data_IF_400216679448
#
_entry.id   IF_400216679448
#
_cell.length_a   1.000
_cell.length_b   1.000
_cell.length_c   1.000
_cell.angle_alpha   90.00
_cell.angle_beta   90.00
_cell.angle_gamma   90.00
#
_symmetry.space_group_name_H-M   'P 1'
#
loop_
_entity.id
_entity.type
_entity.pdbx_description
1 polymer ?
#
# COMPACT_ATOMS: atom_id res chain seq x y z
N UNK A 1 -58.92 21.77 -31.93
CA UNK A 1 -58.60 20.87 -33.00
C UNK A 1 -56.80 21.00 -32.77
N UNK A 2 -56.37 21.32 -31.65
CA UNK A 2 -55.14 19.65 -31.37
C UNK A 2 -54.37 19.90 -30.93
N UNK A 3 -53.70 20.79 -30.25
CA UNK A 3 -53.63 20.21 -28.70
C UNK A 3 -51.95 18.83 -28.69
N UNK A 4 -50.97 19.85 -28.67
CA UNK A 4 -49.51 18.76 -28.18
C UNK A 4 -49.56 19.51 -26.84
N UNK A 5 -49.61 19.34 -25.55
CA UNK A 5 -48.91 19.57 -24.37
C UNK A 5 -47.86 18.50 -24.06
N UNK A 6 -46.28 18.94 -23.12
CA UNK A 6 -45.02 18.89 -23.50
C UNK A 6 -45.08 17.50 -22.65
N UNK A 7 -43.44 17.02 -22.72
CA UNK A 7 -42.80 16.22 -21.55
C UNK A 7 -42.93 14.58 -21.46
N UNK A 8 -42.08 13.71 -20.82
CA UNK A 8 -40.89 13.77 -20.30
C UNK A 8 -39.75 13.18 -20.81
N UNK A 9 -38.63 12.80 -19.95
CA UNK A 9 -37.53 11.82 -20.24
C UNK A 9 -37.60 10.34 -19.88
N UNK A 10 -37.25 9.86 -20.27
CA UNK A 10 -36.32 8.53 -19.40
C UNK A 10 -34.99 8.38 -18.91
N UNK A 11 -34.82 8.68 -17.72
CA UNK A 11 -33.55 8.12 -17.06
C UNK A 11 -33.68 6.46 -17.79
N UNK A 12 -32.45 6.06 -18.63
CA UNK A 12 -31.72 5.33 -19.00
C UNK A 12 -30.26 4.65 -17.90
N UNK A 13 -30.57 4.16 -16.83
CA UNK A 13 -29.55 3.73 -16.10
C UNK A 13 -28.26 3.05 -16.30
N UNK A 14 -27.35 4.19 -16.09
CA UNK A 14 -26.00 3.81 -15.56
C UNK A 14 -25.66 2.27 -14.85
N UNK A 15 -25.86 1.44 -15.28
CA UNK A 15 -25.22 0.11 -14.49
C UNK A 15 -23.36 0.05 -15.07
N UNK A 16 -22.84 0.46 -13.52
CA UNK A 16 -21.83 0.41 -13.29
C UNK A 16 -22.12 -1.38 -12.49
N UNK A 17 -21.63 -2.35 -13.70
CA UNK A 17 -21.07 -3.55 -13.20
C UNK A 17 -19.52 -3.37 -12.73
N UNK A 18 -18.97 -2.72 -11.64
CA UNK A 18 -17.88 -2.97 -10.98
C UNK A 18 -17.45 -4.42 -10.49
N UNK A 19 -17.45 -5.02 -12.06
CA UNK A 19 -16.94 -6.58 -12.20
C UNK A 19 -14.89 -6.32 -12.44
N UNK A 20 -14.35 -6.53 -11.35
CA UNK A 20 -13.13 -6.69 -11.41
C UNK A 20 -12.29 -7.82 -12.56
N UNK A 21 -12.18 -6.59 -13.53
CA UNK A 21 -11.89 -7.51 -14.96
C UNK A 21 -10.40 -7.41 -14.81
N UNK A 22 -9.73 -8.35 -14.93
CA UNK A 22 -8.02 -8.84 -14.89
C UNK A 22 -7.88 -8.08 -16.82
N UNK A 23 -7.31 -7.46 -16.65
CA UNK A 23 -6.75 -6.61 -17.75
C UNK A 23 -6.67 -7.30 -19.00
N UNK A 24 -8.19 -7.01 -19.82
CA UNK A 24 -8.01 -7.94 -20.72
C UNK A 24 -7.55 -6.87 -22.26
N UNK A 25 -7.06 -7.98 -22.85
CA UNK A 25 -5.66 -7.41 -23.41
C UNK A 25 -5.44 -6.70 -25.09
N UNK A 26 -7.40 -6.65 -24.93
CA UNK A 26 -7.70 -5.84 -25.99
C UNK A 26 -7.71 -4.15 -25.38
N UNK A 27 -8.03 -3.73 -24.21
CA UNK A 27 -7.97 -2.20 -23.66
C UNK A 27 -6.77 -1.97 -24.14
N UNK A 28 -5.36 -2.35 -24.24
CA UNK A 28 -3.82 -2.24 -25.02
C UNK A 28 -4.44 -1.77 -26.10
N UNK A 29 -4.91 -2.84 -26.89
CA UNK A 29 -5.12 -2.30 -28.33
C UNK A 29 -5.69 -0.90 -28.63
N UNK A 30 -6.65 -0.88 -27.85
CA UNK A 30 -7.63 0.54 -28.56
C UNK A 30 -6.79 1.94 -27.99
N UNK A 31 -5.78 1.91 -27.21
CA UNK A 31 -5.02 3.01 -26.85
C UNK A 31 -3.55 3.21 -27.54
N UNK A 32 -3.45 2.27 -28.43
CA UNK A 32 -2.00 2.50 -29.23
C UNK A 32 -2.06 3.79 -30.23
N UNK A 33 -1.06 4.32 -30.48
CA UNK A 33 -0.82 5.40 -31.31
C UNK A 33 -0.69 5.08 -32.80
N UNK A 34 -0.93 6.20 -33.77
CA UNK A 34 -1.08 5.28 -35.05
C UNK A 34 0.78 5.20 -35.16
N UNK A 35 0.90 4.32 -35.88
CA UNK A 35 2.15 3.88 -36.61
C UNK A 35 2.50 4.75 -37.44
N UNK A 36 3.77 4.98 -37.32
CA UNK A 36 4.87 6.18 -38.68
C UNK A 36 4.44 5.97 -40.16
N UNK A 37 4.03 4.89 -40.46
CA UNK A 37 3.67 4.40 -42.08
C UNK A 37 1.77 4.91 -41.82
N UNK A 38 1.20 4.90 -41.34
CA UNK A 38 -0.13 5.24 -41.62
C UNK A 38 -0.32 6.54 -40.94
N UNK A 39 0.35 7.08 -40.27
CA UNK A 39 0.78 8.85 -40.28
C UNK A 39 1.36 9.64 -41.65
N UNK A 40 2.02 9.13 -42.34
CA UNK A 40 2.57 9.80 -43.25
C UNK A 40 1.54 9.59 -44.23
N UNK A 41 1.16 8.14 -44.44
CA UNK A 41 -0.08 7.79 -45.15
C UNK A 41 -1.43 8.67 -44.94
N UNK A 42 -1.55 9.42 -44.20
CA UNK A 42 -2.89 10.17 -43.72
C UNK A 42 -3.83 9.00 -43.80
N UNK A 43 -3.74 7.67 -43.37
CA UNK A 43 -4.78 6.92 -43.28
C UNK A 43 -4.90 6.33 -41.73
N UNK A 44 -6.36 5.78 -41.93
CA UNK A 44 -6.30 5.12 -40.70
C UNK A 44 -5.54 3.77 -40.44
N UNK A 45 -5.39 4.11 -39.22
CA UNK A 45 -4.16 3.02 -38.12
C UNK A 45 -5.39 1.53 -37.42
N UNK A 46 -5.24 0.42 -37.87
CA UNK A 46 -5.99 -0.06 -36.47
C UNK A 46 -5.20 -0.61 -34.98
N UNK A 47 -5.57 -0.81 -34.48
CA UNK A 47 -5.20 -1.15 -33.45
C UNK A 47 -4.70 -2.25 -33.40
N UNK A 48 -4.61 -3.52 -34.11
CA UNK A 48 -3.87 -4.74 -34.07
C UNK A 48 -3.13 -4.41 -33.79
N UNK A 49 -2.50 -5.79 -33.12
CA UNK A 49 -0.78 -6.38 -32.66
C UNK A 49 -0.83 -7.63 -33.31
N UNK A 50 0.18 -8.59 -33.89
CA UNK A 50 2.03 -7.10 -33.78
C UNK A 50 1.62 -6.23 -34.74
N UNK A 51 0.99 -6.21 -35.94
CA UNK A 51 1.00 -5.29 -36.50
C UNK A 51 -0.43 -4.80 -37.27
N UNK A 52 -0.39 -3.04 -37.55
CA UNK A 52 -1.88 -2.73 -38.10
C UNK A 52 -2.28 -3.52 -39.33
N UNK A 53 -3.26 -3.36 -39.59
CA UNK A 53 -3.86 -4.43 -41.09
C UNK A 53 -3.66 -3.57 -42.09
N UNK A 54 -3.42 -2.35 -42.52
CA UNK A 54 -2.59 -1.60 -43.32
C UNK A 54 -1.20 -2.30 -43.75
N UNK A 55 -0.51 -2.22 -42.40
CA UNK A 55 1.15 -2.87 -42.33
C UNK A 55 1.34 -4.32 -42.70
N UNK A 56 0.42 -4.75 -42.52
CA UNK A 56 0.41 -6.50 -42.56
C UNK A 56 -0.14 -6.34 -44.03
N UNK A 57 -0.79 -6.28 -44.53
CA UNK A 57 -1.08 -6.20 -46.51
C UNK A 57 -0.21 -6.07 -47.08
N UNK A 58 0.75 -5.20 -46.52
CA UNK A 58 1.77 -4.43 -47.45
C UNK A 58 2.96 -5.11 -47.39
N UNK A 59 3.01 -5.97 -45.89
CA UNK A 59 4.09 -6.60 -45.48
C UNK A 59 5.76 -5.57 -45.28
N UNK A 60 5.13 -4.62 -44.48
CA UNK A 60 5.97 -3.26 -44.18
C UNK A 60 5.84 -3.63 -42.68
N UNK A 61 7.46 -2.53 -42.39
CA UNK A 61 7.77 -2.76 -41.24
C UNK A 61 6.86 -1.92 -40.54
N UNK A 62 6.06 -2.27 -39.26
CA UNK A 62 5.01 -1.44 -38.37
C UNK A 62 6.06 -0.70 -37.04
N UNK A 63 6.00 0.37 -36.92
CA UNK A 63 6.76 1.19 -36.03
C UNK A 63 6.07 2.51 -35.42
N UNK A 64 5.84 2.51 -34.65
CA UNK A 64 5.78 4.15 -33.80
C UNK A 64 6.96 5.02 -33.55
N UNK A 65 7.21 5.99 -33.48
CA UNK A 65 8.04 7.08 -33.09
C UNK A 65 7.86 7.73 -31.27
N UNK A 66 8.65 7.51 -30.64
CA UNK A 66 8.61 7.51 -28.64
C UNK A 66 9.54 8.76 -28.69
N UNK A 67 8.75 9.95 -28.87
CA UNK A 67 9.69 11.38 -28.84
C UNK A 67 10.37 11.40 -26.92
N UNK A 68 10.10 11.02 -26.05
CA UNK A 68 10.58 10.52 -24.81
C UNK A 68 12.52 9.29 -25.28
N UNK A 69 12.26 8.96 -25.84
CA UNK A 69 13.62 8.12 -26.35
C UNK A 69 14.01 8.55 -27.53
N UNK A 70 13.44 9.24 -28.06
CA UNK A 70 13.83 9.91 -29.98
C UNK A 70 14.16 8.66 -30.57
N UNK A 71 13.43 7.50 -30.57
CA UNK A 71 13.57 6.09 -31.19
C UNK A 71 12.62 5.62 -31.57
N UNK A 72 12.58 4.87 -32.85
CA UNK A 72 11.28 4.08 -33.59
C UNK A 72 11.26 2.78 -32.95
N UNK A 73 10.40 2.45 -32.35
CA UNK A 73 10.06 0.84 -31.45
C UNK A 73 8.72 0.42 -32.48
N UNK A 74 9.32 -1.10 -32.76
CA UNK A 74 8.35 -1.73 -33.43
C UNK A 74 7.11 -2.25 -32.83
N UNK A 75 6.21 -2.21 -33.59
CA UNK A 75 4.52 -2.28 -32.68
C UNK A 75 4.45 -4.08 -32.06
N UNK A 76 5.33 -5.13 -33.00
CA UNK A 76 5.63 -6.08 -32.25
C UNK A 76 6.16 -6.15 -30.55
N UNK A 77 7.10 -5.03 -30.13
CA UNK A 77 7.34 -5.03 -28.81
C UNK A 77 6.97 -4.99 -28.05
N UNK A 78 5.33 -4.28 -28.27
CA UNK A 78 4.36 -4.68 -27.55
C UNK A 78 3.80 -5.98 -26.89
N UNK A 79 3.95 -7.09 -28.26
CA UNK A 79 3.99 -8.48 -27.71
C UNK A 79 4.77 -9.21 -27.27
N UNK A 80 6.20 -8.86 -27.21
CA UNK A 80 7.21 -9.43 -26.92
C UNK A 80 7.11 -9.07 -25.45
N UNK A 81 6.95 -7.70 -24.91
CA UNK A 81 6.49 -6.78 -23.11
C UNK A 81 5.56 -7.93 -22.70
N UNK A 82 4.51 -8.24 -23.54
CA UNK A 82 3.42 -8.65 -22.76
C UNK A 82 4.13 -10.11 -22.48
N UNK A 83 4.74 -11.23 -23.21
CA UNK A 83 5.03 -12.30 -22.98
C UNK A 83 6.37 -12.19 -21.44
N UNK A 84 6.89 -11.35 -21.74
CA UNK A 84 8.27 -10.98 -20.81
C UNK A 84 7.29 -10.56 -19.20
N UNK A 85 6.36 -10.35 -19.37
CA UNK A 85 5.54 -9.36 -18.23
C UNK A 85 4.97 -10.91 -17.59
N UNK A 86 3.84 -11.74 -18.42
CA UNK A 86 3.92 -12.94 -18.06
C UNK A 86 4.64 -14.05 -17.28
N UNK A 87 5.55 -14.46 -17.90
CA UNK A 87 6.85 -15.18 -17.82
C UNK A 87 7.44 -14.41 -16.38
N UNK A 88 7.71 -13.51 -16.16
CA UNK A 88 8.01 -12.70 -14.95
C UNK A 88 7.36 -12.82 -13.86
N UNK A 89 6.01 -12.69 -13.90
CA UNK A 89 4.98 -12.52 -12.78
C UNK A 89 5.20 -14.44 -12.68
N UNK A 90 5.52 -15.01 -13.53
CA UNK A 90 4.75 -16.80 -13.50
C UNK A 90 6.24 -16.83 -12.10
N UNK A 91 7.21 -16.22 -12.92
CA UNK A 91 8.26 -16.73 -12.24
C UNK A 91 8.65 -15.90 -10.10
N UNK A 92 8.02 -14.66 -10.51
CA UNK A 92 7.63 -14.21 -9.18
C UNK A 92 6.84 -15.04 -8.17
N UNK A 93 5.31 -15.88 -8.78
CA UNK A 93 4.97 -16.95 -8.02
C UNK A 93 5.45 -18.08 -7.79
N UNK A 94 6.18 -18.26 -8.87
CA UNK A 94 6.85 -19.88 -8.13
C UNK A 94 7.57 -19.65 -7.25
N UNK A 95 8.21 -18.34 -7.02
CA UNK A 95 9.63 -18.04 -6.07
C UNK A 95 8.70 -17.74 -4.65
N UNK A 96 7.48 -17.24 -4.57
CA UNK A 96 6.99 -17.22 -3.86
C UNK A 96 5.78 -18.33 -2.78
N UNK A 97 6.46 -19.25 -3.76
CA UNK A 97 5.48 -20.60 -3.14
C UNK A 97 7.11 -21.59 -2.59
N UNK A 98 7.88 -21.50 -3.29
CA UNK A 98 9.08 -21.67 -2.66
C UNK A 98 9.60 -21.28 -1.30
N UNK A 99 8.63 -21.34 0.03
CA UNK A 99 8.56 -21.57 1.35
C UNK A 99 10.18 -21.37 1.77
N UNK A 100 11.09 -20.13 1.94
CA UNK A 100 11.68 -19.83 2.70
C UNK A 100 10.93 -18.88 3.94
N UNK A 101 11.04 -20.10 4.89
CA UNK A 101 10.61 -19.60 6.32
C UNK A 101 11.25 -17.84 6.20
N UNK A 102 9.87 -17.52 6.14
CA UNK A 102 9.94 -15.62 6.46
C UNK A 102 10.78 -15.10 7.58
N UNK A 103 11.95 -14.76 6.89
CA UNK A 103 13.21 -13.86 8.16
C UNK A 103 12.19 -12.96 8.93
N UNK A 104 12.30 -13.39 10.34
CA UNK A 104 11.35 -12.53 10.94
C UNK A 104 11.26 -10.89 10.84
N UNK A 105 12.76 -10.70 10.24
CA UNK A 105 13.06 -9.00 9.60
C UNK A 105 11.75 -8.74 8.24
N UNK A 106 11.11 -9.40 7.41
CA UNK A 106 10.80 -9.72 6.43
C UNK A 106 9.53 -9.60 6.81
N UNK A 107 8.61 -10.21 7.83
CA UNK A 107 7.36 -10.44 8.40
C UNK A 107 7.01 -8.79 8.89
N UNK A 108 8.20 -8.17 9.40
CA UNK A 108 8.50 -6.89 10.35
C UNK A 108 8.27 -5.91 8.93
N UNK A 109 9.05 -5.89 7.76
CA UNK A 109 8.65 -5.31 7.09
C UNK A 109 7.77 -5.12 5.86
N UNK A 110 6.61 -6.47 6.09
CA UNK A 110 5.85 -6.74 5.16
C UNK A 110 4.31 -6.81 6.00
N UNK A 111 4.66 -6.59 6.85
CA UNK A 111 3.17 -5.72 7.84
C UNK A 111 2.33 -4.44 7.84
N UNK A 112 2.85 -4.19 6.65
CA UNK A 112 2.31 -2.88 6.40
C UNK A 112 1.34 -3.31 5.39
N UNK A 113 1.60 -4.27 4.43
CA UNK A 113 0.59 -4.94 3.74
C UNK A 113 -0.77 -5.11 4.16
N UNK A 114 -0.80 -5.59 5.30
CA UNK A 114 -1.95 -5.89 6.23
C UNK A 114 -3.30 -4.85 5.70
N UNK A 115 -4.11 -5.56 5.42
CA UNK A 115 -5.80 -4.62 4.82
C UNK A 115 -6.45 -5.30 6.40
N UNK A 116 -6.30 -4.48 7.26
CA UNK A 116 -7.83 -4.47 8.70
C UNK A 116 -9.04 -3.96 8.10
N UNK A 117 -9.15 -3.49 6.59
CA UNK A 117 -10.62 -3.63 5.84
C UNK A 117 -10.51 -2.82 4.66
N UNK A 118 -11.58 -3.36 4.35
CA UNK A 118 -11.94 -3.00 2.62
C UNK A 118 -11.96 -1.05 2.48
N UNK A 119 -11.32 -0.10 3.48
CA UNK A 119 -11.80 1.43 3.25
C UNK A 119 -10.55 1.91 3.83
N UNK A 120 -9.55 1.12 4.71
CA UNK A 120 -8.61 1.84 5.41
C UNK A 120 -6.93 2.23 4.65
N UNK A 121 -6.66 3.60 4.46
CA UNK A 121 -4.96 3.23 3.62
C UNK A 121 -4.15 2.79 4.98
N UNK A 122 -3.21 1.64 4.44
CA UNK A 122 -1.86 1.57 5.25
C UNK A 122 -1.10 2.54 5.57
N UNK A 123 -1.48 3.56 6.80
CA UNK A 123 -0.99 4.68 6.84
C UNK A 123 0.20 4.14 7.52
N UNK A 124 1.61 4.58 7.22
CA UNK A 124 2.91 4.20 7.85
C UNK A 124 3.27 5.01 9.07
N UNK A 125 2.97 5.01 10.04
CA UNK A 125 2.79 5.55 11.55
C UNK A 125 4.97 5.57 11.86
N UNK A 126 5.62 5.24 10.97
CA UNK A 126 7.41 4.89 11.70
C UNK A 126 7.42 3.83 12.30
N UNK A 127 9.05 3.86 12.22
CA UNK A 127 9.52 2.35 12.63
C UNK A 127 9.27 2.43 14.26
N UNK A 128 9.15 3.59 14.86
CA UNK A 128 8.55 3.45 16.76
C UNK A 128 7.24 3.14 16.81
N UNK A 129 6.16 3.14 16.22
CA UNK A 129 4.93 3.77 16.37
C UNK A 129 4.21 2.28 16.94
N UNK A 130 4.87 0.89 16.94
CA UNK A 130 4.41 -0.33 17.50
C UNK A 130 3.51 -0.83 16.94
N UNK A 131 2.83 -0.26 15.86
CA UNK A 131 1.80 -0.03 14.72
C UNK A 131 1.81 -1.72 13.99
N UNK A 132 3.07 -2.15 13.18
CA UNK A 132 3.97 -3.38 13.12
C UNK A 132 3.31 -4.70 14.19
N UNK A 133 3.93 -4.55 14.83
CA UNK A 133 3.86 -5.22 16.18
C UNK A 133 2.18 -5.44 16.50
N UNK A 134 1.57 -4.87 16.49
CA UNK A 134 -0.25 -4.75 16.92
C UNK A 134 -1.06 -5.53 15.62
N UNK A 135 -0.28 -5.25 14.38
CA UNK A 135 -0.82 -5.34 13.26
C UNK A 135 -0.48 -7.06 13.03
N UNK A 136 1.10 -7.28 13.27
CA UNK A 136 1.34 -8.96 13.00
C UNK A 136 0.36 -9.77 14.08
N UNK A 137 0.04 -9.24 15.42
CA UNK A 137 -0.70 -10.16 16.31
C UNK A 137 -1.63 -10.04 15.78
N UNK A 138 -2.16 -9.41 15.32
CA UNK A 138 -3.34 -9.14 14.63
C UNK A 138 -3.90 -10.48 13.70
N UNK A 139 -2.67 -10.12 12.76
CA UNK A 139 -2.64 -11.32 12.09
C UNK A 139 -2.60 -12.76 12.37
N UNK A 140 -1.75 -13.75 13.10
CA UNK A 140 -1.01 -13.92 14.04
C UNK A 140 -2.33 -14.46 14.74
N UNK A 141 -3.39 -13.54 15.28
CA UNK A 141 -4.32 -14.19 15.93
C UNK A 141 -5.51 -14.63 14.91
N UNK A 142 -5.18 -14.03 14.08
CA UNK A 142 -6.18 -14.34 12.50
C UNK A 142 -6.14 -15.62 12.39
N UNK A 143 -4.60 -16.21 11.97
CA UNK A 143 -4.41 -17.23 11.94
C UNK A 143 -4.39 -18.50 13.10
N UNK A 144 -3.96 -18.45 13.58
CA UNK A 144 -4.78 -19.34 15.30
C UNK A 144 -5.50 -19.59 15.87
N UNK A 145 -6.50 -18.57 15.27
CA UNK A 145 -7.74 -18.96 15.64
C UNK A 145 -8.67 -19.16 14.66
N UNK A 146 -9.35 -19.91 14.66
CA UNK A 146 -10.27 -19.78 13.41
C UNK A 146 -11.81 -19.58 13.61
N UNK A 147 -11.75 -18.37 14.39
CA UNK A 147 -12.90 -17.31 14.11
C UNK A 147 -12.59 -16.30 13.17
N UNK A 148 -13.79 -16.70 12.48
CA UNK A 148 -13.47 -15.29 11.28
C UNK A 148 -13.95 -14.06 11.43
N UNK A 149 -14.09 -13.65 12.88
CA UNK A 149 -14.90 -12.16 13.42
C UNK A 149 -13.84 -11.79 14.97
N UNK A 150 -13.25 -10.70 15.12
CA UNK A 150 -13.09 -10.53 16.43
C UNK A 150 -14.17 -10.50 17.39
N UNK A 151 -15.27 -10.41 17.04
CA UNK A 151 -16.44 -11.08 18.05
C UNK A 151 -16.28 -12.20 18.45
N UNK A 152 -16.15 -12.89 18.08
CA UNK A 152 -16.44 -14.40 18.35
C UNK A 152 -15.19 -14.68 19.76
N UNK A 153 -13.98 -13.99 19.85
CA UNK A 153 -12.77 -14.20 20.31
C UNK A 153 -13.02 -13.17 21.57
N UNK A 154 -13.28 -11.60 21.70
CA UNK A 154 -14.15 -10.84 22.64
C UNK A 154 -15.81 -11.02 22.38
N UNK A 155 -16.40 -11.32 23.38
CA UNK A 155 -17.58 -11.20 23.85
C UNK A 155 -18.15 -9.58 23.77
N UNK A 156 -19.22 -9.11 23.22
CA UNK A 156 -19.74 -7.96 22.97
C UNK A 156 -19.83 -7.45 24.77
N UNK A 157 -20.07 -7.97 25.98
CA UNK A 157 -20.29 -7.49 26.98
C UNK A 157 -18.74 -7.57 28.03
N UNK A 158 -17.86 -8.06 27.03
CA UNK A 158 -16.29 -7.68 27.51
C UNK A 158 -15.81 -6.66 27.04
N UNK A 159 -16.30 -6.47 25.74
CA UNK A 159 -15.94 -5.44 25.20
C UNK A 159 -15.86 -4.18 25.50
N UNK A 160 -17.57 -4.36 26.13
CA UNK A 160 -18.11 -2.60 26.68
C UNK A 160 -17.49 -2.48 28.03
N UNK A 161 -17.27 -3.66 28.55
CA UNK A 161 -16.67 -3.52 30.00
C UNK A 161 -15.29 -2.53 30.07
N UNK A 162 -14.28 -3.38 28.70
CA UNK A 162 -13.26 -3.13 28.50
C UNK A 162 -12.60 -1.26 28.36
N UNK A 163 -13.92 -1.08 27.06
CA UNK A 163 -14.16 0.50 26.61
C UNK A 163 -14.66 1.11 28.33
N UNK A 164 -15.39 0.55 28.88
CA UNK A 164 -15.86 1.34 30.09
C UNK A 164 -14.57 1.76 30.99
N UNK A 165 -14.09 0.56 31.19
CA UNK A 165 -12.82 0.45 32.43
C UNK A 165 -11.53 1.69 31.41
N UNK A 166 -11.60 1.55 30.19
CA UNK A 166 -10.47 2.95 29.93
C UNK A 166 -11.15 4.35 29.52
N UNK A 167 -12.55 4.33 29.60
CA UNK A 167 -13.65 5.51 29.44
C UNK A 167 -13.25 6.26 31.10
N UNK A 168 -13.49 5.42 31.84
CA UNK A 168 -12.89 5.88 33.09
C UNK A 168 -11.63 6.18 33.80
N UNK A 169 -10.61 5.28 33.04
CA UNK A 169 -9.07 5.86 33.14
C UNK A 169 -9.05 7.01 32.66
N UNK A 170 -9.49 7.19 31.42
CA UNK A 170 -9.17 8.68 30.91
C UNK A 170 -9.57 9.78 31.13
N UNK A 171 -10.89 9.72 32.10
CA UNK A 171 -11.33 10.74 33.08
C UNK A 171 -10.61 11.10 34.01
N UNK A 172 -9.50 10.25 34.99
CA UNK A 172 -8.79 10.52 35.55
C UNK A 172 -7.84 11.87 35.72
N UNK A 173 -7.77 12.62 36.18
CA UNK A 173 -6.64 13.38 35.87
C UNK A 173 -5.31 13.33 35.88
N UNK A 174 -4.26 12.75 34.67
CA UNK A 174 -2.78 12.28 34.69
C UNK A 174 -2.70 10.70 35.07
N UNK A 175 -2.84 9.98 34.88
CA UNK A 175 -2.09 8.13 35.01
C UNK A 175 -1.02 7.93 34.13
N UNK A 176 -0.98 8.55 32.84
CA UNK A 176 0.06 7.97 31.99
C UNK A 176 0.35 9.35 31.45
N UNK A 177 0.47 10.04 31.04
CA UNK A 177 1.02 11.87 30.19
C UNK A 177 1.64 12.14 31.25
N UNK A 178 2.70 11.88 31.87
CA UNK A 178 3.87 12.97 32.56
C UNK A 178 4.42 13.35 30.87
N UNK A 179 4.12 14.69 30.76
CA UNK A 179 4.95 15.68 29.73
C UNK A 179 6.23 15.62 29.81
N UNK A 180 6.83 15.09 29.21
CA UNK A 180 8.40 14.63 28.64
C UNK A 180 9.04 15.78 29.08
N UNK A 181 8.72 17.41 29.45
CA UNK A 181 8.97 18.29 30.07
C UNK A 181 7.83 18.78 30.93
N UNK A 182 8.03 19.45 32.14
CA UNK A 182 6.90 19.66 32.91
C UNK A 182 7.09 21.36 32.67
N UNK A 183 6.40 21.89 32.71
CA UNK A 183 6.61 23.93 32.09
C UNK A 183 6.24 24.27 33.96
N UNK A 184 6.24 23.28 35.09
CA UNK A 184 6.15 23.79 36.27
C UNK A 184 7.66 23.65 36.64
N UNK A 185 8.27 24.24 36.70
CA UNK A 185 9.76 24.91 37.44
C UNK A 185 9.69 23.92 38.55
N UNK A 186 10.72 22.97 38.87
CA UNK A 186 10.66 21.98 40.18
C UNK A 186 11.19 23.29 41.37
N UNK A 187 10.28 23.12 42.38
CA UNK A 187 10.58 24.52 43.54
C UNK A 187 11.48 23.76 44.35
N UNK A 188 12.07 22.58 44.50
CA UNK A 188 13.89 21.90 44.71
C UNK A 188 14.29 20.87 43.69
N UNK A 189 15.64 21.44 43.58
CA UNK A 189 15.80 20.01 43.01
C UNK A 189 16.51 18.80 43.58
N UNK A 190 16.16 17.34 43.34
CA UNK A 190 16.82 16.63 43.93
C UNK A 190 18.14 16.74 44.46
N UNK A 191 18.68 16.00 45.75
CA UNK A 191 19.67 15.96 46.30
C UNK A 191 20.72 15.14 45.35
N UNK A 192 22.05 15.91 44.96
CA UNK A 192 23.02 15.10 44.05
C UNK A 192 23.54 13.85 44.37
N UNK A 193 23.43 13.06 45.20
CA UNK A 193 23.21 11.34 45.13
C UNK A 193 21.72 10.82 43.86
N UNK A 194 20.43 11.51 44.41
CA UNK A 194 19.63 11.01 43.19
C UNK A 194 19.65 11.13 42.38
N UNK A 195 20.33 13.18 41.76
CA UNK A 195 20.43 13.25 40.55
C UNK A 195 21.41 12.28 40.26
N UNK A 196 22.75 12.04 40.44
CA UNK A 196 23.44 10.90 40.21
C UNK A 196 22.95 9.98 40.00
N UNK A 197 22.25 9.21 40.46
CA UNK A 197 21.32 8.09 40.40
C UNK A 197 20.54 7.82 38.99
N UNK A 198 19.86 9.15 39.22
CA UNK A 198 18.82 9.39 37.67
C UNK A 198 19.67 8.98 36.63
N UNK A 199 21.04 9.96 36.34
CA UNK A 199 21.35 10.58 35.43
C UNK A 199 22.26 9.07 35.11
N UNK A 200 22.75 8.16 36.15
CA UNK A 200 23.11 6.85 35.30
C UNK A 200 22.47 6.20 35.24
N UNK A 201 20.60 6.02 35.48
CA UNK A 201 19.85 4.95 35.33
C UNK A 201 19.35 5.68 33.39
N UNK A 202 19.42 7.16 33.36
CA UNK A 202 18.95 7.37 31.81
C UNK A 202 19.96 6.80 30.66
N UNK A 203 21.54 7.05 31.37
CA UNK A 203 22.27 6.54 30.42
C UNK A 203 22.43 5.08 30.59
N UNK A 204 22.06 4.34 31.13
CA UNK A 204 21.89 2.93 31.41
C UNK A 204 20.97 2.23 31.01
N UNK A 205 19.55 2.68 31.00
CA UNK A 205 18.45 2.38 30.53
C UNK A 205 18.10 2.60 28.90
N UNK A 206 18.56 3.57 28.18
CA UNK A 206 18.35 3.76 26.90
C UNK A 206 18.90 3.12 25.99
N UNK A 207 18.09 2.86 25.16
CA UNK A 207 18.07 1.58 23.72
C UNK A 207 19.15 2.37 22.45
N UNK A 208 19.19 3.74 22.91
CA UNK A 208 19.32 4.87 22.01
C UNK A 208 20.78 5.32 22.14
N UNK A 209 22.33 4.66 22.19
CA UNK A 209 23.24 4.85 22.01
C UNK A 209 23.96 4.05 21.38
N UNK A 210 24.90 3.86 20.19
CA UNK A 210 25.85 2.85 19.98
C UNK A 210 26.84 3.02 21.19
N UNK A 211 26.79 1.80 21.59
CA UNK A 211 28.39 1.36 22.66
C UNK A 211 29.31 1.73 21.53
N UNK A 212 29.80 2.95 21.19
CA UNK A 212 31.15 3.40 20.08
C UNK A 212 31.52 4.89 20.98
N UNK A 213 31.45 5.08 22.27
CA UNK A 213 32.40 6.34 22.41
C UNK A 213 33.60 5.74 23.32
N UNK A 214 34.42 5.42 22.05
CA UNK A 214 35.93 5.08 22.75
C UNK A 214 36.34 6.29 24.09
N UNK A 215 36.65 5.32 24.82
CA UNK A 215 38.19 5.49 25.99
C UNK A 215 39.15 5.55 25.29
N UNK A 216 39.96 7.40 25.37
CA UNK A 216 40.13 7.90 24.78
C UNK A 216 40.74 9.38 25.46
N UNK A 217 41.84 9.39 26.20
CA UNK A 217 42.33 10.87 26.20
C UNK A 217 41.90 11.61 27.69
N UNK A 218 42.40 10.73 29.07
CA UNK A 218 43.60 11.78 29.55
C UNK A 218 42.74 13.68 30.43
#
# INVERSE_FOLDING_TARGET
>A
MDAKEPQPQPNGAVKGSDEAAAPSPNRIAHTLTACCRCRTRKTRCDPGLPRCGPCERTNSHCEYYDPAKGTKIPRNYVVHLQHKVRDLEKQLADLERDDVEPDPEDVMRNSAAVRIQESDESKFLGPSSGITITRLVMQLAKQFTDSKSISEIVPDSRAKHIKATFDEEDKKPTSKVYPLISDVAAEDLPNRDLTNLLVQLFYGKGPYYPANATLALV
#
